data_IF_550372150375
#
_entry.id   IF_550372150375
#
_cell.length_a   1.000
_cell.length_b   1.000
_cell.length_c   1.000
_cell.angle_alpha   90.00
_cell.angle_beta   90.00
_cell.angle_gamma   90.00
#
_symmetry.space_group_name_H-M   'P 1'
#
loop_
_entity.id
_entity.type
_entity.pdbx_description
1 polymer ?
#
# COMPACT_ATOMS: atom_id res chain seq x y z
N UNK A 1 -11.25 -12.32 -14.65
CA UNK A 1 -10.20 -11.65 -13.62
C UNK A 1 -10.60 -12.08 -12.58
N UNK A 2 -11.67 -11.34 -11.85
CA UNK A 2 -12.08 -10.78 -10.83
C UNK A 2 -13.17 -12.49 -10.30
N UNK A 3 -13.22 -13.30 -11.11
CA UNK A 3 -13.78 -14.77 -10.65
C UNK A 3 -12.67 -15.51 -11.13
N UNK A 4 -11.86 -15.36 -11.30
CA UNK A 4 -10.84 -16.32 -11.49
C UNK A 4 -10.06 -16.18 -10.40
N UNK A 5 -9.97 -15.10 -9.50
CA UNK A 5 -8.82 -14.67 -8.47
C UNK A 5 -10.15 -15.13 -7.27
N UNK A 6 -11.15 -15.30 -7.52
CA UNK A 6 -11.57 -15.69 -5.91
C UNK A 6 -11.47 -17.56 -6.03
N UNK A 7 -11.38 -18.26 -7.18
CA UNK A 7 -10.74 -19.42 -7.63
C UNK A 7 -9.29 -19.71 -6.76
N UNK A 8 -8.64 -19.06 -7.48
CA UNK A 8 -7.07 -18.87 -6.46
C UNK A 8 -7.03 -18.64 -5.26
N UNK A 9 -7.87 -17.91 -4.24
CA UNK A 9 -7.76 -17.30 -2.92
C UNK A 9 -8.45 -19.13 -2.61
N UNK A 10 -9.32 -19.49 -3.41
CA UNK A 10 -9.89 -20.97 -2.31
C UNK A 10 -8.65 -22.01 -2.48
N UNK A 11 -7.71 -21.96 -3.18
CA UNK A 11 -6.58 -22.78 -3.83
C UNK A 11 -5.91 -23.39 -2.34
N UNK A 12 -5.36 -24.17 -2.30
CA UNK A 12 -4.22 -24.73 -1.10
C UNK A 12 -3.42 -24.00 -1.37
N UNK A 13 -2.84 -23.84 -2.83
CA UNK A 13 -1.51 -23.03 -2.82
C UNK A 13 -1.67 -21.73 -2.76
N UNK A 14 -2.60 -21.08 -2.70
CA UNK A 14 -2.71 -19.52 -2.36
C UNK A 14 -2.74 -19.65 -0.87
N UNK A 15 -3.12 -20.54 0.00
CA UNK A 15 -2.71 -20.37 1.58
C UNK A 15 -1.63 -21.22 1.87
N UNK A 16 -1.51 -21.88 1.33
CA UNK A 16 -0.03 -22.28 1.91
C UNK A 16 1.13 -20.68 1.71
N UNK A 17 0.95 -20.23 0.39
CA UNK A 17 1.95 -19.21 0.17
C UNK A 17 1.33 -17.47 1.29
N UNK A 18 -0.15 -17.63 1.88
CA UNK A 18 -0.27 -16.66 2.57
C UNK A 18 0.84 -17.50 4.45
N UNK A 19 0.56 -18.69 4.59
CA UNK A 19 1.29 -18.77 5.41
C UNK A 19 2.85 -18.43 5.36
N UNK A 20 3.55 -18.43 4.42
CA UNK A 20 4.53 -18.27 4.11
C UNK A 20 5.10 -16.45 4.70
N UNK A 21 4.13 -15.48 4.72
CA UNK A 21 4.14 -14.08 5.02
C UNK A 21 4.67 -13.53 3.69
N UNK A 22 4.00 -14.17 2.85
CA UNK A 22 4.12 -13.17 1.60
C UNK A 22 2.45 -12.18 1.83
N UNK A 23 2.95 -11.03 1.47
CA UNK A 23 1.57 -9.96 0.76
C UNK A 23 0.70 -10.74 -0.28
N UNK A 24 -0.33 -10.54 0.33
CA UNK A 24 -1.27 -10.70 -0.90
C UNK A 24 -1.08 -9.97 -2.20
N UNK A 25 -0.99 -9.05 -2.71
CA UNK A 25 -0.78 -8.82 -3.61
C UNK A 25 0.30 -9.55 -4.50
N UNK A 26 1.58 -9.78 -4.05
CA UNK A 26 2.72 -10.73 -4.48
C UNK A 26 1.96 -12.20 -4.64
N UNK A 27 0.93 -12.27 -3.48
CA UNK A 27 0.84 -14.34 -3.45
C UNK A 27 -0.20 -14.39 -5.14
N UNK A 28 -1.02 -13.46 -5.32
CA UNK A 28 -1.66 -12.98 -6.85
C UNK A 28 -0.74 -12.84 -8.13
N UNK A 29 0.40 -12.27 -7.84
CA UNK A 29 0.92 -11.98 -9.12
C UNK A 29 2.42 -13.56 -9.21
N UNK A 30 2.50 -14.36 -8.35
CA UNK A 30 2.83 -15.45 -8.48
C UNK A 30 2.24 -16.77 -8.81
N UNK A 31 0.80 -16.28 -8.65
CA UNK A 31 -0.46 -17.61 -8.79
C UNK A 31 -0.86 -17.25 -10.20
N UNK A 32 -0.54 -15.71 -10.83
CA UNK A 32 -1.60 -15.24 -11.97
C UNK A 32 -0.39 -14.87 -12.59
N UNK A 33 0.15 -16.08 -13.68
CA UNK A 33 1.14 -15.95 -14.51
C UNK A 33 1.24 -14.48 -15.99
N UNK A 34 1.71 -13.76 -16.39
CA UNK A 34 1.19 -12.72 -17.41
C UNK A 34 -0.12 -11.87 -17.27
N UNK A 35 -0.27 -11.19 -16.05
CA UNK A 35 -0.20 -10.24 -16.16
C UNK A 35 -0.24 -8.79 -15.27
N UNK A 36 0.15 -8.32 -16.09
CA UNK A 36 0.65 -6.76 -16.64
C UNK A 36 -0.50 -5.83 -15.56
N UNK A 37 -1.30 -6.40 -15.61
CA UNK A 37 -2.70 -5.70 -14.62
C UNK A 37 -2.66 -5.98 -13.01
N UNK A 38 -1.87 -6.87 -12.41
CA UNK A 38 -1.33 -6.95 -11.55
C UNK A 38 -0.14 -6.62 -10.80
N UNK A 39 0.66 -6.05 -11.71
CA UNK A 39 2.01 -5.45 -11.61
C UNK A 39 2.01 -4.10 -10.26
N UNK A 40 0.61 -3.69 -10.57
CA UNK A 40 0.76 -2.11 -9.83
C UNK A 40 -0.17 -2.46 -8.75
N UNK A 41 0.28 -1.76 -7.78
CA UNK A 41 -0.47 -1.43 -6.68
C UNK A 41 -1.53 -1.20 -6.57
N UNK A 42 -2.09 0.13 -7.44
CA UNK A 42 -2.87 0.43 -7.54
C UNK A 42 -4.08 -0.61 -8.54
N UNK A 43 -3.55 -1.20 -9.40
CA UNK A 43 -4.48 -2.01 -10.15
C UNK A 43 -4.78 -3.19 -9.36
N UNK A 44 -4.03 -3.61 -8.30
CA UNK A 44 -4.57 -4.59 -7.27
C UNK A 44 -5.68 -4.38 -6.58
N UNK A 45 -5.81 -2.74 -5.88
CA UNK A 45 -6.32 -2.20 -5.05
C UNK A 45 -7.97 -1.61 -5.92
N UNK A 46 -7.52 -1.37 -7.40
CA UNK A 46 -8.93 -0.94 -8.07
C UNK A 46 -9.66 -2.76 -8.45
N UNK A 47 -8.86 -3.36 -8.36
CA UNK A 47 -9.56 -4.95 -8.49
C UNK A 47 -10.39 -5.51 -7.06
N UNK A 48 -9.69 -5.03 -6.16
CA UNK A 48 -10.35 -5.10 -4.96
C UNK A 48 -11.31 -4.46 -4.87
N UNK A 49 -11.86 -3.28 -4.86
CA UNK A 49 -12.86 -2.31 -4.81
C UNK A 49 -13.74 -3.05 -6.13
N UNK A 50 -13.59 -3.18 -7.27
CA UNK A 50 -14.65 -3.76 -7.96
C UNK A 50 -15.09 -4.89 -7.73
N UNK A 51 -14.64 -5.98 -6.88
CA UNK A 51 -15.17 -6.99 -6.24
C UNK A 51 -15.85 -6.97 -5.21
N UNK A 52 -15.83 -5.61 -4.22
CA UNK A 52 -16.00 -5.24 -2.88
C UNK A 52 -17.57 -4.63 -3.62
N UNK A 53 -17.48 -3.86 -4.99
CA UNK A 53 -18.62 -3.27 -5.62
C UNK A 53 -19.60 -4.68 -5.85
N UNK A 54 -19.51 -5.35 -7.06
CA UNK A 54 -19.99 -6.68 -7.32
C UNK A 54 -20.47 -7.61 -5.87
N UNK A 55 -20.02 -7.58 -4.69
CA UNK A 55 -20.37 -8.23 -4.07
C UNK A 55 -21.51 -7.17 -3.03
N UNK A 56 -20.87 -6.24 -2.56
CA UNK A 56 -21.91 -5.05 -1.54
C UNK A 56 -22.62 -3.99 -1.63
N UNK A 57 -22.30 -3.36 -3.22
CA UNK A 57 -22.83 -2.57 -3.43
C UNK A 57 -22.95 -2.59 -5.17
N UNK A 58 -23.74 -3.43 -5.97
CA UNK A 58 -23.68 -3.04 -7.23
C UNK A 58 -23.75 -2.48 -7.98
N UNK A 59 -24.91 -0.68 -7.50
CA UNK A 59 -25.54 0.28 -8.01
C UNK A 59 -24.22 0.65 -8.57
N UNK A 60 -23.03 0.58 -7.20
CA UNK A 60 -21.72 1.89 -7.82
C UNK A 60 -21.68 1.03 -9.12
N UNK A 61 -20.77 2.03 -10.07
CA UNK A 61 -20.61 1.97 -11.26
C UNK A 61 -18.86 2.41 -10.76
N UNK A 62 -17.64 1.48 -11.06
CA UNK A 62 -16.22 1.73 -11.17
C UNK A 62 -16.18 2.59 -12.14
N UNK A 63 -15.28 3.36 -12.17
CA UNK A 63 -14.06 4.08 -13.22
C UNK A 63 -12.69 4.26 -12.70
N UNK A 64 -11.85 4.16 -13.53
CA UNK A 64 -10.31 4.18 -13.47
C UNK A 64 -10.34 5.51 -14.01
N UNK A 65 -9.26 5.93 -14.42
CA UNK A 65 -8.18 7.10 -14.84
C UNK A 65 -6.78 6.74 -14.58
N UNK A 66 -5.98 7.10 -16.03
CA UNK A 66 -4.67 6.41 -16.08
C UNK A 66 -3.96 7.76 -14.89
N UNK A 67 -2.85 6.94 -14.59
CA UNK A 67 -1.93 7.47 -12.98
C UNK A 67 -0.88 8.13 -14.70
N UNK A 68 -0.58 9.56 -14.47
CA UNK A 68 0.71 9.99 -15.30
C UNK A 68 1.75 10.08 -14.67
N UNK A 69 2.76 9.39 -15.00
CA UNK A 69 4.39 9.87 -15.15
C UNK A 69 5.16 9.11 -13.71
N UNK A 70 4.30 9.10 -12.43
CA UNK A 70 5.14 8.83 -11.13
C UNK A 70 4.98 7.40 -10.69
N UNK A 71 6.21 6.75 -11.01
CA UNK A 71 6.33 5.03 -10.85
C UNK A 71 6.47 5.45 -9.32
N UNK A 72 5.41 4.27 -8.96
CA UNK A 72 5.54 4.20 -7.21
C UNK A 72 7.02 3.31 -6.21
N UNK A 73 8.20 3.83 -7.67
CA UNK A 73 9.44 3.37 -6.53
C UNK A 73 10.53 4.80 -6.76
N UNK A 74 10.25 6.23 -6.97
CA UNK A 74 10.88 7.17 -6.89
C UNK A 74 11.09 7.97 -5.97
N UNK A 75 11.98 7.55 -5.22
CA UNK A 75 12.44 8.29 -3.54
C UNK A 75 12.53 9.54 -3.85
N UNK A 76 13.60 10.30 -5.22
CA UNK A 76 13.26 11.61 -5.28
C UNK A 76 12.31 12.08 -6.01
N UNK A 77 12.22 13.61 -6.16
CA UNK A 77 11.03 14.27 -6.46
C UNK A 77 12.10 14.59 -7.92
N UNK A 78 11.74 13.43 -8.88
CA UNK A 78 12.12 13.69 -9.95
C UNK A 78 11.02 14.77 -11.13
N UNK A 79 10.28 15.25 -10.96
CA UNK A 79 9.24 15.85 -11.55
C UNK A 79 8.80 16.84 -10.73
N UNK A 80 8.74 18.24 -11.52
CA UNK A 80 8.08 19.01 -10.84
C UNK A 80 6.49 19.60 -10.65
N UNK A 81 6.03 18.20 -10.85
CA UNK A 81 4.11 18.59 -11.07
C UNK A 81 3.68 17.05 -10.33
N UNK A 82 4.37 15.90 -10.31
CA UNK A 82 3.36 14.98 -10.29
C UNK A 82 4.80 13.98 -9.41
N UNK A 83 5.01 14.43 -7.95
CA UNK A 83 5.67 13.04 -6.88
C UNK A 83 5.00 12.27 -6.50
N UNK A 84 5.54 10.97 -6.05
CA UNK A 84 4.62 9.43 -5.34
C UNK A 84 4.63 10.25 -3.58
N UNK A 85 3.82 9.21 -2.92
CA UNK A 85 3.35 10.07 -1.54
C UNK A 85 4.94 9.60 -0.88
N UNK A 86 5.68 8.84 -1.51
CA UNK A 86 6.79 8.48 -0.81
C UNK A 86 7.63 9.49 -1.03
N UNK A 87 8.27 9.78 -2.53
CA UNK A 87 9.27 11.00 -2.54
C UNK A 87 8.81 12.08 -1.29
N UNK A 88 7.80 12.85 -1.13
CA UNK A 88 7.27 13.70 -0.66
C UNK A 88 7.66 13.84 0.72
N UNK A 89 7.40 12.43 1.74
CA UNK A 89 7.24 12.33 2.53
C UNK A 89 9.02 11.44 2.93
N UNK A 90 9.96 11.52 2.14
CA UNK A 90 11.13 11.93 2.28
C UNK A 90 11.99 12.95 2.18
N UNK A 91 10.91 14.06 1.37
CA UNK A 91 12.12 15.24 1.61
C UNK A 91 11.17 16.20 2.69
N UNK A 92 10.40 15.88 3.20
CA UNK A 92 9.83 16.23 4.43
C UNK A 92 10.75 15.75 5.52
N UNK A 93 11.06 13.86 5.54
CA UNK A 93 12.22 13.55 6.42
C UNK A 93 13.38 14.49 6.55
N UNK A 94 14.29 14.43 5.13
CA UNK A 94 15.25 14.71 5.15
C UNK A 94 15.30 16.84 4.96
N UNK A 95 14.10 17.44 5.51
CA UNK A 95 14.20 18.86 5.97
C UNK A 95 14.40 19.83 4.49
N UNK A 96 14.47 18.95 3.34
CA UNK A 96 14.31 19.60 2.05
C UNK A 96 12.96 20.42 1.71
N UNK A 97 12.81 21.29 1.05
CA UNK A 97 12.00 21.89 0.63
C UNK A 97 10.65 21.85 -0.63
N UNK A 98 11.87 20.70 -1.23
CA UNK A 98 11.41 20.03 -2.70
C UNK A 98 9.31 20.01 -2.82
N UNK A 99 9.32 19.08 -1.67
CA UNK A 99 8.10 19.12 -1.49
C UNK A 99 7.09 20.21 -1.78
N UNK A 100 7.20 21.36 -1.73
CA UNK A 100 6.53 22.41 -2.00
C UNK A 100 5.99 22.79 -3.32
N UNK A 101 6.87 22.38 -3.98
CA UNK A 101 6.86 22.29 -5.69
C UNK A 101 5.88 21.34 -6.04
N UNK A 102 5.45 20.09 -5.97
CA UNK A 102 4.75 19.31 -6.08
C UNK A 102 3.77 19.09 -5.00
N UNK A 103 3.09 19.69 -4.31
CA UNK A 103 2.01 19.95 -3.55
C UNK A 103 0.79 21.60 -3.67
N UNK A 104 -0.44 21.57 -3.57
CA UNK A 104 -0.73 22.82 -3.44
C UNK A 104 -0.23 23.70 -2.69
N UNK A 105 -0.50 25.22 -2.60
CA UNK A 105 0.24 25.88 -1.47
C UNK A 105 -0.71 25.69 -0.23
N UNK A 106 -1.69 25.44 -0.67
CA UNK A 106 -3.02 25.63 0.19
C UNK A 106 -2.77 25.05 1.45
N UNK A 107 -2.44 23.63 1.32
CA UNK A 107 -2.28 22.55 2.05
C UNK A 107 -0.99 22.64 2.86
N UNK A 108 0.02 23.56 2.34
CA UNK A 108 1.76 23.49 2.89
C UNK A 108 1.63 23.69 4.18
N UNK A 109 0.32 24.19 5.19
CA UNK A 109 0.17 24.33 6.77
C UNK A 109 0.26 22.60 7.33
N UNK A 110 -0.63 21.65 6.30
CA UNK A 110 -0.66 20.06 7.07
C UNK A 110 0.33 19.53 7.06
N UNK A 111 1.31 19.85 6.21
CA UNK A 111 2.76 18.74 6.19
C UNK A 111 3.83 19.69 7.13
N UNK A 112 3.86 20.85 7.64
CA UNK A 112 4.30 21.28 9.01
C UNK A 112 4.45 20.43 10.02
N UNK A 113 5.25 20.31 11.15
CA UNK A 113 5.77 19.15 12.11
C UNK A 113 4.67 19.11 13.60
N UNK A 114 4.96 18.37 13.90
CA UNK A 114 5.95 17.12 13.45
C UNK A 114 5.27 16.08 12.91
N UNK A 115 6.70 15.62 12.22
CA UNK A 115 6.99 13.96 11.33
C UNK A 115 6.67 13.33 12.26
N UNK A 116 6.40 11.96 11.91
CA UNK A 116 6.77 11.09 12.41
C UNK A 116 6.94 9.38 11.28
N UNK A 117 8.04 8.88 11.83
CA UNK A 117 8.03 8.00 11.32
C UNK A 117 8.32 6.73 12.15
N UNK A 118 8.76 5.27 11.40
CA UNK A 118 8.55 4.54 11.81
C UNK A 118 9.78 4.21 13.30
N UNK A 119 10.63 4.75 13.29
CA UNK A 119 11.83 4.71 13.95
C UNK A 119 11.04 5.26 15.61
N UNK A 120 10.26 6.30 15.33
CA UNK A 120 9.81 7.00 16.31
C UNK A 120 8.78 6.23 17.10
N UNK A 121 8.26 4.64 16.77
CA UNK A 121 7.42 4.16 17.34
C UNK A 121 8.06 2.75 17.92
N UNK A 122 9.24 2.82 17.64
CA UNK A 122 10.22 1.40 17.54
C UNK A 122 9.67 1.31 19.35
N UNK A 123 10.29 2.21 19.77
CA UNK A 123 10.47 2.48 21.19
C UNK A 123 8.79 1.48 21.99
N UNK A 124 7.52 1.99 21.57
CA UNK A 124 6.60 0.95 21.89
C UNK A 124 6.24 -0.21 21.37
N UNK A 125 6.81 -0.43 20.01
CA UNK A 125 6.79 -1.82 19.61
C UNK A 125 7.53 -2.54 20.08
N UNK A 126 9.34 -1.93 20.35
CA UNK A 126 9.51 -3.15 21.89
C UNK A 126 9.59 -3.31 23.26
N UNK A 127 8.62 -1.97 23.76
CA UNK A 127 8.18 -2.15 24.83
C UNK A 127 6.71 -3.00 24.83
N UNK A 128 6.09 -2.84 23.43
CA UNK A 128 4.80 -4.04 23.58
C UNK A 128 6.00 -5.57 23.40
N UNK A 129 6.61 -5.82 22.52
CA UNK A 129 6.93 -7.56 22.74
C UNK A 129 8.02 -7.89 24.14
N UNK A 130 8.28 -7.03 24.79
CA UNK A 130 8.90 -7.14 25.73
C UNK A 130 8.36 -7.37 26.91
N UNK A 131 7.03 -6.71 27.07
CA UNK A 131 6.29 -6.99 28.07
C UNK A 131 4.86 -7.89 28.18
N UNK A 132 5.02 -9.00 26.70
CA UNK A 132 3.82 -9.57 26.44
C UNK A 132 4.71 -11.18 26.42
N UNK A 133 3.47 -11.76 26.93
CA UNK A 133 4.37 -13.78 26.56
C UNK A 133 4.19 -13.88 25.23
N UNK A 134 4.64 -15.08 24.72
CA UNK A 134 4.65 -16.01 23.72
C UNK A 134 2.63 -16.31 23.16
N UNK A 135 2.27 -16.43 24.06
CA UNK A 135 0.55 -17.09 23.86
C UNK A 135 -0.18 -15.51 23.70
N UNK A 136 0.46 -14.47 24.40
CA UNK A 136 -0.94 -12.94 23.73
C UNK A 136 0.13 -12.69 22.65
N UNK A 137 1.46 -12.90 22.59
CA UNK A 137 1.79 -12.00 21.04
C UNK A 137 1.46 -12.69 20.02
N UNK A 138 0.93 -14.67 20.11
CA UNK A 138 0.15 -14.93 19.52
C UNK A 138 -0.89 -14.73 18.69
N UNK A 139 -1.85 -13.85 19.42
CA UNK A 139 -3.18 -13.95 19.31
C UNK A 139 -3.38 -11.99 18.39
N UNK A 140 -1.67 -11.45 18.29
CA UNK A 140 -2.15 -10.74 17.64
C UNK A 140 -2.58 -11.02 15.91
N UNK A 141 -3.41 -10.61 15.32
CA UNK A 141 -3.68 -10.33 14.04
C UNK A 141 -2.54 -10.01 13.38
N UNK A 142 -2.46 -11.60 12.55
CA UNK A 142 -0.84 -11.49 11.40
C UNK A 142 -1.98 -10.98 10.10
#
# INVERSE_FOLDING_TARGET
LAQSIDKIEQSPLFLEKLKEGKSYPRILSELITDNDLLSSPNNTLGLSYVRAIQTYAPSIQPWTISRFQSAHHDNEISHQTFASGTSIRQSLMNQTDLWKDVVPCEIHKHYERPHISLEDKFNYLKYALLSQDATSLAQIYT
#
